data_IF_829607367844
#
_entry.id   IF_829607367844
#
_cell.length_a   1.000
_cell.length_b   1.000
_cell.length_c   1.000
_cell.angle_alpha   90.00
_cell.angle_beta   90.00
_cell.angle_gamma   90.00
#
_symmetry.space_group_name_H-M   'P 1'
#
loop_
_entity.id
_entity.type
_entity.pdbx_description
1 polymer ?
#
# COMPACT_ATOMS: atom_id res chain seq x y z
N UNK A 1 0.32 -15.51 -17.27
CA UNK A 1 -0.82 -15.60 -16.02
C UNK A 1 -0.37 -15.39 -14.70
N UNK A 2 -0.54 -14.67 -13.93
CA UNK A 2 -0.17 -14.78 -12.67
C UNK A 2 -1.15 -15.77 -11.62
N UNK A 3 -0.74 -16.25 -10.54
CA UNK A 3 -2.06 -17.15 -10.16
C UNK A 3 -1.02 -16.92 -8.69
N UNK A 4 -2.45 -17.17 -7.79
CA UNK A 4 -2.04 -17.07 -6.60
C UNK A 4 -2.72 -18.21 -5.58
N UNK A 5 -1.89 -18.89 -4.60
CA UNK A 5 -2.67 -19.91 -3.86
C UNK A 5 -2.63 -19.66 -2.37
N UNK A 6 -3.95 -19.70 -2.03
CA UNK A 6 -4.29 -19.64 -0.70
C UNK A 6 -4.54 -21.04 0.09
N UNK A 7 -3.88 -20.85 1.41
CA UNK A 7 -3.89 -22.25 2.22
C UNK A 7 -4.60 -22.23 3.13
N UNK A 8 -5.27 -22.91 3.99
CA UNK A 8 -5.62 -22.80 5.10
C UNK A 8 -7.02 -21.69 5.45
N UNK A 9 -7.91 -21.70 4.38
CA UNK A 9 -8.78 -21.05 4.47
C UNK A 9 -9.87 -21.67 5.64
N UNK A 10 -10.67 -20.63 6.25
CA UNK A 10 -11.76 -21.63 7.42
C UNK A 10 -12.80 -21.93 6.36
N UNK A 11 -13.60 -23.07 6.62
CA UNK A 11 -14.52 -23.64 6.20
C UNK A 11 -15.41 -22.58 5.83
N UNK A 12 -15.74 -22.28 6.64
CA UNK A 12 -16.67 -21.10 7.25
C UNK A 12 -16.28 -19.99 6.22
N UNK A 13 -15.24 -19.41 5.92
CA UNK A 13 -14.96 -18.39 4.79
C UNK A 13 -15.04 -18.77 3.46
N UNK A 14 -15.18 -20.36 3.34
CA UNK A 14 -15.21 -21.08 1.72
C UNK A 14 -16.81 -20.61 1.64
N UNK A 15 -17.33 -21.48 2.38
CA UNK A 15 -18.80 -21.61 2.27
C UNK A 15 -19.72 -20.26 1.93
N UNK A 16 -19.07 -19.23 2.47
CA UNK A 16 -19.41 -17.92 2.28
C UNK A 16 -19.09 -17.50 0.86
N UNK A 17 -17.53 -17.29 0.81
CA UNK A 17 -17.46 -16.64 -0.63
C UNK A 17 -18.22 -17.82 -2.01
N UNK A 18 -18.59 -18.98 -1.71
CA UNK A 18 -19.37 -19.94 -2.79
C UNK A 18 -20.93 -19.62 -3.12
N UNK A 19 -21.36 -18.90 -1.54
CA UNK A 19 -22.84 -18.68 -1.61
C UNK A 19 -22.68 -17.27 -2.34
N UNK A 20 -21.98 -16.25 -2.30
CA UNK A 20 -21.57 -14.94 -2.65
C UNK A 20 -21.36 -15.48 -3.98
N UNK A 21 -20.66 -16.02 -4.78
CA UNK A 21 -20.20 -16.25 -6.25
C UNK A 21 -21.48 -16.85 -6.68
N UNK A 22 -22.63 -17.64 -6.34
CA UNK A 22 -23.62 -18.52 -6.71
C UNK A 22 -24.63 -16.92 -6.74
N UNK A 23 -24.84 -16.38 -5.83
CA UNK A 23 -25.84 -14.58 -5.80
C UNK A 23 -25.22 -13.82 -6.69
N UNK A 24 -23.88 -14.26 -7.54
CA UNK A 24 -23.58 -12.77 -8.49
C UNK A 24 -23.49 -13.61 -9.58
N UNK A 25 -24.10 -14.82 -10.00
CA UNK A 25 -24.01 -16.00 -10.96
C UNK A 25 -22.57 -16.04 -11.39
N UNK A 26 -21.85 -15.86 -10.34
CA UNK A 26 -20.32 -16.13 -11.08
C UNK A 26 -19.40 -17.64 -10.49
N UNK A 27 -18.12 -17.57 -11.32
CA UNK A 27 -17.50 -18.98 -10.73
C UNK A 27 -16.87 -18.77 -9.04
N UNK A 28 -16.73 -19.41 -8.31
CA UNK A 28 -15.67 -18.46 -7.32
C UNK A 28 -14.73 -18.31 -8.18
N UNK A 29 -13.99 -18.39 -8.76
CA UNK A 29 -12.69 -18.04 -9.15
C UNK A 29 -12.43 -16.63 -9.77
N UNK A 30 -13.88 -16.14 -10.31
CA UNK A 30 -14.52 -15.20 -11.00
C UNK A 30 -14.74 -14.14 -9.99
N UNK A 31 -15.67 -14.78 -8.72
CA UNK A 31 -15.75 -13.70 -7.65
C UNK A 31 -14.61 -12.92 -7.05
N UNK A 32 -13.66 -14.51 -6.63
CA UNK A 32 -12.61 -13.55 -6.01
C UNK A 32 -11.81 -12.77 -7.09
N UNK A 33 -11.66 -12.61 -8.31
CA UNK A 33 -11.06 -11.94 -8.97
C UNK A 33 -11.80 -10.23 -8.85
N UNK A 34 -12.72 -10.65 -8.67
CA UNK A 34 -13.81 -9.87 -9.08
C UNK A 34 -13.15 -8.69 -7.75
N UNK A 35 -13.46 -9.43 -6.22
CA UNK A 35 -13.16 -8.79 -5.74
C UNK A 35 -11.84 -8.48 -5.11
N UNK A 36 -10.72 -9.00 -5.30
CA UNK A 36 -9.31 -9.10 -5.20
C UNK A 36 -9.04 -7.30 -6.22
N UNK A 37 -9.85 -7.25 -7.71
CA UNK A 37 -10.08 -5.83 -8.40
C UNK A 37 -10.69 -5.36 -8.00
N UNK A 38 -11.86 -5.17 -7.40
CA UNK A 38 -11.81 -4.16 -6.20
C UNK A 38 -11.96 -3.83 -5.38
N UNK A 39 -10.69 -4.42 -4.22
CA UNK A 39 -9.53 -4.54 -3.39
C UNK A 39 -9.08 -3.44 -3.79
N UNK A 40 -8.10 -3.54 -5.38
CA UNK A 40 -6.84 -2.96 -6.01
C UNK A 40 -7.12 -1.96 -5.94
N UNK A 41 -8.18 -1.20 -6.64
CA UNK A 41 -8.59 0.15 -6.84
C UNK A 41 -9.02 1.21 -5.19
N UNK A 42 -9.55 0.09 -4.38
CA UNK A 42 -9.74 0.77 -2.82
C UNK A 42 -8.24 0.97 -2.51
N UNK A 43 -7.09 -0.06 -2.82
CA UNK A 43 -5.71 -0.07 -2.03
C UNK A 43 -5.70 1.16 -2.47
N UNK A 44 -5.46 2.54 -2.46
CA UNK A 44 -4.60 3.39 -2.59
C UNK A 44 -3.32 3.70 -2.53
N UNK A 45 -2.78 3.56 -3.93
CA UNK A 45 -0.81 2.80 -3.25
C UNK A 45 -0.37 4.11 -2.00
N UNK A 46 0.47 3.42 -1.23
CA UNK A 46 1.59 4.37 -1.07
C UNK A 46 2.31 4.16 -1.98
N UNK A 47 1.87 4.56 -3.14
CA UNK A 47 2.92 4.80 -4.17
C UNK A 47 3.90 5.84 -3.50
N UNK A 48 4.90 5.46 -3.33
CA UNK A 48 6.21 6.33 -2.87
C UNK A 48 6.21 7.26 -3.45
N UNK A 49 5.52 8.44 -2.29
CA UNK A 49 4.82 9.94 -3.05
C UNK A 49 6.77 10.19 -3.04
N UNK A 50 6.68 10.32 -5.11
CA UNK A 50 8.29 10.79 -4.81
C UNK A 50 8.50 12.06 -4.15
N UNK A 51 8.92 12.33 -3.61
CA UNK A 51 9.34 13.31 -2.55
C UNK A 51 10.04 14.10 -3.41
N UNK A 52 9.39 15.36 -3.81
CA UNK A 52 10.21 16.30 -4.88
C UNK A 52 10.15 17.18 -3.87
N UNK A 53 11.64 16.72 -3.75
CA UNK A 53 12.55 18.05 -2.95
C UNK A 53 12.92 19.39 -3.82
N UNK A 54 12.54 20.02 -2.80
CA UNK A 54 13.06 21.67 -4.32
C UNK A 54 14.36 21.79 -3.42
N UNK A 55 15.48 21.83 -3.84
CA UNK A 55 16.46 22.39 -3.36
C UNK A 55 16.42 23.58 -3.50
N UNK A 56 16.56 24.72 -2.77
CA UNK A 56 16.69 26.17 -3.15
C UNK A 56 18.18 26.43 -2.96
N UNK A 57 19.03 26.71 -3.65
CA UNK A 57 20.92 26.76 -3.56
C UNK A 57 20.94 28.52 -2.95
N UNK A 58 21.02 28.78 -1.72
CA UNK A 58 21.25 29.89 -0.82
C UNK A 58 22.48 30.67 -0.96
N UNK A 59 23.77 29.75 -2.12
CA UNK A 59 24.91 30.25 -2.08
C UNK A 59 26.24 30.13 -1.22
N UNK A 60 25.76 29.72 -0.21
CA UNK A 60 26.28 29.16 1.56
C UNK A 60 26.55 28.23 1.54
N UNK A 61 27.68 27.31 1.75
CA UNK A 61 28.55 25.92 2.28
C UNK A 61 27.92 25.93 3.32
N UNK A 62 26.91 25.73 4.64
CA UNK A 62 26.30 25.18 5.58
C UNK A 62 26.61 23.52 5.52
N UNK A 63 27.34 23.40 6.70
CA UNK A 63 27.59 21.87 7.00
C UNK A 63 26.11 21.27 7.70
N UNK A 64 25.16 22.21 7.80
CA UNK A 64 24.23 21.73 8.73
C UNK A 64 24.22 20.80 10.05
N UNK A 65 25.41 21.11 10.51
CA UNK A 65 25.93 20.57 11.92
C UNK A 65 24.83 21.08 13.18
N UNK A 66 24.53 20.51 14.14
CA UNK A 66 23.96 20.88 15.21
C UNK A 66 24.55 22.30 15.78
N UNK A 67 25.66 21.95 15.85
CA UNK A 67 26.06 22.84 16.57
C UNK A 67 26.15 24.36 15.95
N UNK A 68 26.21 24.51 14.81
CA UNK A 68 25.61 25.76 13.93
C UNK A 68 24.50 25.98 13.68
N UNK A 69 23.51 25.03 14.28
CA UNK A 69 22.19 25.40 14.26
C UNK A 69 21.63 25.81 15.28
N UNK A 70 22.07 25.45 16.59
CA UNK A 70 21.50 25.17 17.82
C UNK A 70 22.18 26.21 18.82
N UNK A 71 23.65 26.01 18.41
CA UNK A 71 24.89 26.88 19.14
C UNK A 71 25.11 26.06 20.35
N UNK A 72 25.91 26.93 21.59
CA UNK A 72 26.10 26.07 22.48
C UNK A 72 24.70 25.77 23.61
N UNK A 73 23.28 26.52 23.63
CA UNK A 73 22.13 25.86 23.86
C UNK A 73 21.83 24.43 23.54
N UNK A 74 22.65 24.08 23.17
CA UNK A 74 22.30 22.35 22.42
C UNK A 74 22.23 21.27 23.64
N UNK A 75 22.96 21.65 24.91
CA UNK A 75 23.22 20.87 25.97
C UNK A 75 22.01 20.70 26.89
#
# INVERSE_FOLDING_TARGET
>A
MKSILIRNLPEQTLSKLKNLAEYHHRSLQGELHYLLEEASERATGNGQRLLKINTVNTGNRSSWSREEIYGDEAR
#
